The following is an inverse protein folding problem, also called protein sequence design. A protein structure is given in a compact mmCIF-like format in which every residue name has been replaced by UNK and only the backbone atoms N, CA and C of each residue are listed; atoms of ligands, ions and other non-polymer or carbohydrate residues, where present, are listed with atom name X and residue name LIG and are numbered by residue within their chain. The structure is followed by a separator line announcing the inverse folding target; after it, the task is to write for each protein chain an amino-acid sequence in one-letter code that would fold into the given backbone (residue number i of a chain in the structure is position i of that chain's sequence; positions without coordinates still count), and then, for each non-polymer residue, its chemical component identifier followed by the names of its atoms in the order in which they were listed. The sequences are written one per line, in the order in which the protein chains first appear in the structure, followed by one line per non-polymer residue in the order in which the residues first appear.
data_IF_773883815563
#
_entry.id   IF_773883815563
#
_cell.length_a   1.000
_cell.length_b   1.000
_cell.length_c   1.000
_cell.angle_alpha   90.00
_cell.angle_beta   90.00
_cell.angle_gamma   90.00
#
_symmetry.space_group_name_H-M   'P 1'
#
loop_
_entity.id
_entity.type
_entity.pdbx_description
1 polymer ?
#
# COMPACT_ATOMS: atom_id res chain seq x y z
N UNK A 1 -15.70 7.09 2.53
CA UNK A 1 -15.20 5.52 2.00
C UNK A 1 -13.84 5.63 2.09
N UNK A 2 -13.29 4.95 2.43
CA UNK A 2 -11.23 3.86 2.51
C UNK A 2 -11.47 3.04 1.46
N UNK A 3 -10.56 3.55 0.71
CA UNK A 3 -10.21 2.47 -0.23
C UNK A 3 -8.50 1.76 -0.01
N UNK A 4 -8.61 0.54 -0.35
CA UNK A 4 -7.30 -0.52 -0.25
C UNK A 4 -7.01 -1.08 -1.61
N UNK A 5 -5.58 -1.49 -1.93
CA UNK A 5 -4.89 -1.89 -2.59
C UNK A 5 -4.48 -3.02 -2.42
N UNK A 6 -4.61 -4.33 -3.24
CA UNK A 6 -4.17 -5.74 -2.33
C UNK A 6 -3.39 -6.05 -4.21
N UNK A 7 -1.99 -6.51 -3.74
CA UNK A 7 -1.21 -6.80 -5.09
C UNK A 7 -1.21 -8.62 -4.24
N UNK A 8 -1.79 -9.75 -5.52
CA UNK A 8 -1.95 -11.27 -5.21
C UNK A 8 -1.56 -12.04 -6.54
N UNK A 9 -1.51 -13.08 -6.22
CA UNK A 9 -1.15 -14.03 -7.53
C UNK A 9 -2.60 -14.91 -7.24
N UNK A 10 -2.42 -15.98 -8.40
CA UNK A 10 -3.58 -17.33 -8.61
C UNK A 10 -3.26 -18.20 -7.96
N UNK A 11 -1.97 -18.58 -7.24
CA UNK A 11 -1.39 -19.68 -6.32
C UNK A 11 -1.86 -18.86 -4.65
N UNK A 12 -2.50 -17.71 -4.58
CA UNK A 12 -3.29 -17.51 -3.11
C UNK A 12 -2.09 -16.63 -2.26
N UNK A 13 -1.08 -16.24 -2.98
CA UNK A 13 0.03 -15.07 -2.49
C UNK A 13 -0.47 -13.92 -2.29
N UNK A 14 -0.42 -12.91 -1.36
CA UNK A 14 -0.65 -11.31 -1.42
C UNK A 14 1.13 -10.99 -0.57
N UNK A 15 0.66 -9.56 -0.97
CA UNK A 15 1.10 -8.11 -0.05
C UNK A 15 0.74 -7.77 1.13
N UNK A 16 0.78 -8.13 2.30
CA UNK A 16 0.98 -7.52 3.57
C UNK A 16 1.62 -6.46 4.15
N UNK A 17 1.64 -5.69 4.58
CA UNK A 17 2.49 -4.25 5.11
C UNK A 17 1.96 -4.59 6.58
N UNK A 18 2.95 -3.57 7.64
CA UNK A 18 2.59 -3.39 9.16
C UNK A 18 3.03 -1.94 9.04
N UNK A 19 2.66 -1.30 9.49
CA UNK A 19 2.48 -0.12 10.14
C UNK A 19 3.48 0.47 11.35
N UNK A 20 4.41 1.06 10.97
CA UNK A 20 5.32 1.53 12.01
C UNK A 20 4.80 2.04 13.06
N UNK A 21 5.15 1.75 14.44
CA UNK A 21 4.85 2.45 15.62
C UNK A 21 4.67 3.72 15.53
N UNK A 22 5.71 4.58 15.22
CA UNK A 22 5.69 6.29 14.87
C UNK A 22 6.07 5.99 13.52
N UNK A 23 5.38 7.80 12.94
CA UNK A 23 5.99 8.39 11.98
C UNK A 23 6.77 9.62 12.01
N UNK A 24 7.72 9.74 11.25
CA UNK A 24 8.03 11.41 11.15
C UNK A 24 7.84 12.67 10.02
N UNK A 25 7.51 11.87 9.20
CA UNK A 25 6.81 12.51 8.22
C UNK A 25 5.51 12.00 7.51
N UNK A 26 4.25 13.23 7.51
CA UNK A 26 3.13 13.07 6.50
C UNK A 26 2.67 13.67 5.47
N UNK A 27 1.96 13.45 4.44
CA UNK A 27 1.64 14.34 3.40
C UNK A 27 0.76 15.26 3.61
N UNK A 28 0.52 16.41 3.52
CA UNK A 28 -0.76 16.91 3.69
C UNK A 28 -1.86 16.84 2.30
N UNK A 29 -2.82 16.02 2.65
CA UNK A 29 -3.87 15.30 1.75
C UNK A 29 -4.85 17.30 0.98
N UNK A 30 -4.35 17.92 1.82
CA UNK A 30 -4.88 19.46 1.25
C UNK A 30 -4.19 20.39 0.39
N UNK A 31 -2.64 19.66 0.03
CA UNK A 31 -1.52 20.86 -0.26
C UNK A 31 -0.49 20.15 -1.13
N UNK A 32 0.41 20.62 -2.00
CA UNK A 32 1.78 20.12 -2.49
C UNK A 32 2.94 19.82 -1.40
N UNK A 33 2.73 19.89 -0.12
CA UNK A 33 3.37 19.76 0.93
C UNK A 33 3.15 18.50 1.77
N UNK A 34 3.64 18.65 3.41
CA UNK A 34 3.33 17.76 4.38
C UNK A 34 4.26 18.34 5.56
N UNK A 35 4.29 17.83 6.63
CA UNK A 35 5.05 17.75 8.12
C UNK A 35 5.91 16.73 7.89
N UNK A 36 6.88 17.61 9.19
CA UNK A 36 7.82 16.78 9.48
C UNK A 36 7.94 16.36 11.28
N UNK A 37 8.27 15.76 11.57
CA UNK A 37 7.90 15.87 13.34
C UNK A 37 9.29 15.50 14.05
N UNK A 38 10.63 16.23 13.87
CA UNK A 38 11.68 16.31 14.18
C UNK A 38 11.69 16.71 16.25
N UNK A 39 12.62 15.60 17.04
CA UNK A 39 13.59 14.67 16.63
C UNK A 39 12.72 13.37 16.61
N UNK A 40 11.73 13.04 17.27
CA UNK A 40 11.52 12.34 17.52
C UNK A 40 10.15 11.22 16.63
N UNK A 41 9.76 11.59 15.98
CA UNK A 41 8.33 11.54 15.56
C UNK A 41 7.33 11.97 16.14
N UNK A 42 5.89 11.32 15.95
CA UNK A 42 5.11 10.80 16.29
C UNK A 42 4.34 9.70 16.15
N UNK A 43 3.45 9.05 17.56
CA UNK A 43 2.61 8.03 17.54
C UNK A 43 1.99 7.63 16.09
N UNK A 44 1.86 6.86 15.52
CA UNK A 44 0.75 6.16 14.84
C UNK A 44 -0.45 5.81 15.11
N UNK A 45 -1.57 6.62 15.22
CA UNK A 45 -2.19 6.52 16.10
C UNK A 45 -3.58 5.53 15.83
N UNK A 46 -3.50 5.28 14.88
CA UNK A 46 -4.44 4.18 13.86
C UNK A 46 -3.84 3.09 13.60
N UNK A 47 -3.99 2.09 14.48
CA UNK A 47 -3.16 0.79 14.13
C UNK A 47 -1.33 0.56 13.84
N UNK A 48 -0.61 1.28 14.63
CA UNK A 48 0.64 1.61 14.62
C UNK A 48 1.39 0.52 14.95
N UNK A 49 2.03 -0.43 14.60
CA UNK A 49 2.86 -1.91 15.04
C UNK A 49 1.68 -2.84 14.30
N UNK A 50 0.42 -2.75 13.47
CA UNK A 50 -0.29 -3.81 13.29
C UNK A 50 -0.10 -3.64 11.92
N UNK A 51 -0.85 -4.90 11.15
CA UNK A 51 -0.92 -5.18 9.56
C UNK A 51 -1.70 -4.41 9.30
N UNK A 52 -1.35 -3.82 7.83
CA UNK A 52 -1.84 -2.84 7.11
C UNK A 52 -2.21 -3.33 5.83
N UNK A 53 -3.25 -3.07 5.11
CA UNK A 53 -2.88 -3.09 3.32
C UNK A 53 -2.78 -1.37 3.00
N UNK A 54 -2.22 -1.13 2.23
CA UNK A 54 -1.88 -0.03 1.43
C UNK A 54 -3.37 0.94 1.28
N UNK A 55 -3.88 1.87 1.89
CA UNK A 55 -5.20 2.55 1.69
C UNK A 55 -5.84 3.65 2.44
N UNK A 56 -5.81 4.61 1.98
CA UNK A 56 -7.01 5.96 3.02
C UNK A 56 -8.12 6.21 2.19
N UNK A 57 -8.64 7.79 2.18
CA UNK A 57 -9.80 8.09 1.95
C UNK A 57 -9.40 8.61 0.74
N UNK A 58 -11.23 7.99 -0.08
CA UNK A 58 -11.58 8.53 -1.10
C UNK A 58 -11.84 9.31 -1.40
N UNK A 59 -11.00 10.42 -2.32
CA UNK A 59 -11.30 12.32 -2.35
C UNK A 59 -12.84 12.50 -3.16
N UNK A 60 -13.31 13.42 -3.13
CA UNK A 60 -14.42 13.71 -3.85
C UNK A 60 -14.10 13.88 -5.06
N UNK A 61 -15.03 13.55 -5.66
CA UNK A 61 -15.18 13.49 -7.15
C UNK A 61 -13.94 12.67 -7.82
N UNK A 62 -13.05 11.49 -7.07
CA UNK A 62 -12.07 10.64 -7.29
C UNK A 62 -12.66 9.48 -7.87
N UNK A 63 -12.29 8.44 -8.59
CA UNK A 63 -12.79 7.68 -8.98
C UNK A 63 -12.35 6.37 -8.13
N UNK A 64 -13.00 5.38 -7.74
CA UNK A 64 -12.46 4.69 -6.11
C UNK A 64 -11.40 3.66 -6.80
N UNK A 65 -11.40 3.51 -8.06
CA UNK A 65 -10.06 2.50 -8.05
C UNK A 65 -8.39 3.74 -8.57
N UNK A 66 -8.87 4.45 -8.69
CA UNK A 66 -7.57 5.39 -9.13
C UNK A 66 -6.86 6.32 -7.16
N UNK A 67 -8.31 6.19 -6.43
CA UNK A 67 -7.88 6.38 -4.99
C UNK A 67 -7.20 5.42 -4.39
N UNK A 68 -7.40 4.04 -4.75
CA UNK A 68 -6.58 2.92 -4.19
C UNK A 68 -5.12 2.90 -4.85
N UNK A 69 -5.24 3.48 -6.33
CA UNK A 69 -3.07 3.73 -6.64
C UNK A 69 -2.64 4.77 -5.91
N UNK A 70 -3.34 5.82 -6.39
CA UNK A 70 -2.94 7.00 -5.65
C UNK A 70 -2.29 6.44 -3.95
N UNK A 71 -3.38 6.10 -3.03
CA UNK A 71 -2.77 5.66 -1.84
C UNK A 71 -1.63 4.27 -1.48
N UNK A 72 -1.83 3.72 -2.58
CA UNK A 72 -0.32 2.69 -2.56
C UNK A 72 0.79 3.01 -3.11
N UNK A 73 0.94 4.23 -3.95
CA UNK A 73 2.04 5.38 -4.42
C UNK A 73 2.35 6.08 -2.81
N UNK A 74 1.44 6.58 -2.59
CA UNK A 74 1.79 7.41 -1.24
C UNK A 74 2.51 6.41 -0.06
N UNK A 75 1.87 5.54 -0.19
CA UNK A 75 2.27 4.83 1.23
C UNK A 75 3.52 3.79 0.88
N UNK A 76 3.16 3.34 -0.33
CA UNK A 76 4.77 2.47 -0.80
C UNK A 76 5.71 2.89 -1.52
N UNK A 77 5.54 4.26 -2.07
CA UNK A 77 6.73 4.77 -2.66
C UNK A 77 6.30 5.77 -3.83
N UNK A 78 7.06 7.32 -3.61
CA UNK A 78 6.36 8.18 -4.53
C UNK A 78 6.45 7.86 -5.91
N UNK A 79 7.52 7.22 -6.44
CA UNK A 79 7.91 6.53 -7.73
C UNK A 79 6.84 5.54 -8.32
N UNK A 80 6.29 5.09 -7.67
CA UNK A 80 4.88 4.04 -8.06
C UNK A 80 4.11 4.71 -8.98
N UNK A 81 4.37 3.91 -10.21
CA UNK A 81 2.95 4.48 -11.15
C UNK A 81 2.55 3.44 -11.62
N UNK A 82 0.83 3.64 -12.29
CA UNK A 82 0.53 2.61 -13.23
C UNK A 82 -0.10 3.59 -14.09
N UNK A 83 0.36 2.38 -15.53
CA UNK A 83 0.23 2.59 -16.88
C UNK A 83 -1.36 1.85 -17.11
N UNK A 84 -2.22 2.75 -18.25
CA UNK A 84 -3.29 2.56 -18.66
C UNK A 84 -3.03 2.56 -20.66
N UNK A 85 -4.01 2.20 -21.26
CA UNK A 85 -4.27 2.27 -22.60
C UNK A 85 -5.17 2.22 -23.22
N UNK A 86 -5.34 3.20 -23.81
CA UNK A 86 -4.16 4.19 -24.37
C UNK A 86 -4.48 5.52 -23.71
N UNK A 87 -3.03 5.99 -24.07
CA UNK A 87 -2.76 7.06 -23.04
C UNK A 87 -4.03 8.35 -23.29
N UNK A 88 -4.25 8.60 -23.88
CA UNK A 88 -5.00 9.83 -24.47
C UNK A 88 -6.83 9.54 -24.61
N UNK A 89 -7.24 8.72 -23.77
CA UNK A 89 -8.40 8.21 -23.30
C UNK A 89 -8.54 7.96 -22.01
N UNK A 90 -10.09 8.25 -21.59
CA UNK A 90 -10.88 8.21 -20.12
C UNK A 90 -10.00 6.96 -19.37
N UNK A 91 -9.48 6.95 -18.48
CA UNK A 91 -8.84 5.61 -17.79
C UNK A 91 -9.89 5.10 -17.05
N UNK A 92 -9.85 3.79 -17.25
CA UNK A 92 -10.36 3.15 -16.29
C UNK A 92 -9.64 2.14 -15.66
N UNK A 93 -10.50 1.00 -15.23
CA UNK A 93 -9.71 -0.58 -14.68
C UNK A 93 -9.69 -1.25 -15.70
N UNK A 94 -10.71 -1.12 -16.79
CA UNK A 94 -10.43 -2.02 -17.92
C UNK A 94 -9.03 -1.72 -18.75
N UNK A 95 -8.58 -0.89 -18.61
CA UNK A 95 -6.90 0.02 -19.18
C UNK A 95 -5.89 0.14 -18.21
N UNK A 96 -6.19 -0.57 -17.00
CA UNK A 96 -4.93 -0.58 -16.14
C UNK A 96 -4.31 -1.42 -16.54
N UNK A 97 -3.23 -1.52 -17.11
CA UNK A 97 -1.74 -2.96 -17.87
C UNK A 97 -0.68 -3.14 -16.81
N UNK A 98 -0.20 -2.33 -16.04
CA UNK A 98 1.31 -2.65 -15.52
C UNK A 98 1.27 -1.10 -14.48
N UNK A 99 2.31 -1.88 -13.41
CA UNK A 99 2.58 -1.23 -12.82
C UNK A 99 4.00 -0.88 -12.88
N UNK A 100 4.75 0.13 -12.33
CA UNK A 100 6.18 0.67 -12.90
C UNK A 100 7.08 0.95 -11.20
N UNK A 101 7.49 0.40 -10.84
CA UNK A 101 8.79 1.11 -9.60
C UNK A 101 9.99 1.11 -10.10
N UNK A 102 10.28 2.29 -9.77
CA UNK A 102 11.97 2.98 -9.68
C UNK A 102 12.37 2.38 -11.08
N UNK A 103 11.53 2.36 -11.93
CA UNK A 103 11.92 2.14 -13.72
C UNK A 103 11.43 0.75 -14.09
N UNK A 104 11.22 -0.06 -12.97
CA UNK A 104 11.06 -1.28 -13.63
C UNK A 104 9.51 -1.46 -13.68
N UNK A 105 9.09 -2.15 -15.12
CA UNK A 105 7.65 -2.50 -15.05
C UNK A 105 6.92 -3.87 -14.83
N UNK A 106 6.03 -3.88 -14.08
CA UNK A 106 5.57 -5.41 -13.85
C UNK A 106 4.03 -5.54 -14.09
N UNK A 107 3.74 -6.25 -15.35
CA UNK A 107 2.07 -6.63 -15.75
C UNK A 107 1.59 -7.17 -14.35
N UNK A 108 0.06 -5.97 -14.78
CA UNK A 108 -1.28 -6.50 -14.12
C UNK A 108 -1.76 -7.36 -15.31
N UNK A 109 -1.96 -8.60 -14.40
CA UNK A 109 -2.89 -9.78 -15.04
C UNK A 109 -4.47 -9.49 -14.95
N UNK A 110 -4.64 -8.77 -14.23
CA UNK A 110 -6.09 -8.78 -13.77
C UNK A 110 -6.56 -7.57 -12.79
N UNK A 111 -7.38 -6.53 -12.79
CA UNK A 111 -7.60 -5.72 -12.26
C UNK A 111 -9.29 -5.76 -11.48
N UNK A 112 -9.61 -5.84 -10.07
CA UNK A 112 -10.78 -6.15 -9.97
C UNK A 112 -11.20 -5.24 -8.57
N UNK A 113 -12.14 -4.42 -9.36
CA UNK A 113 -12.49 -3.35 -7.61
C UNK A 113 -13.88 -3.69 -7.46
N UNK A 114 -13.57 -4.05 -5.71
CA UNK A 114 -15.20 -4.84 -5.11
C UNK A 114 -15.30 -3.31 -3.75
N UNK A 115 -16.29 -3.58 -3.00
CA UNK A 115 -17.18 -2.96 -2.21
C UNK A 115 -16.83 -3.95 -0.89
N UNK A 116 -15.82 -4.15 0.04
CA UNK A 116 -16.02 -5.13 1.01
C UNK A 116 -16.12 -4.90 2.35
N UNK A 117 -16.95 -4.88 3.38
CA UNK A 117 -18.67 -5.57 3.14
C UNK A 117 -19.09 -4.23 3.35
N UNK A 118 -19.16 -3.97 1.72
CA UNK A 118 -20.41 -2.43 1.68
C UNK A 118 -19.93 -1.43 2.78
N UNK A 119 -18.31 -1.19 3.02
CA UNK A 119 -17.90 0.00 3.62
C UNK A 119 -16.77 1.15 3.37
N UNK A 120 -16.11 -0.34 2.55
CA UNK A 120 -14.44 0.27 2.00
C UNK A 120 -14.41 -0.43 0.18
N UNK A 121 -13.79 0.61 -0.53
CA UNK A 121 -13.65 -0.54 -1.69
C UNK A 121 -11.77 -0.89 -1.65
N UNK A 122 -12.06 -2.11 -2.45
CA UNK A 122 -10.39 -3.01 -2.27
C UNK A 122 -10.42 -3.00 -3.84
N UNK A 123 -9.50 -2.89 -4.14
CA UNK A 123 -8.71 -2.98 -5.78
C UNK A 123 -7.22 -4.01 -5.27
N UNK A 124 -7.95 -5.17 -5.85
CA UNK A 124 -6.88 -6.42 -5.83
C UNK A 124 -6.84 -6.28 -7.49
N UNK A 125 -5.34 -6.40 -7.67
CA UNK A 125 -4.15 -6.02 -8.29
C UNK A 125 -3.72 -7.63 -8.62
N UNK A 126 -3.74 -8.69 -9.71
CA UNK A 126 -3.37 -9.94 -9.95
C UNK A 126 -2.29 -9.58 -10.93
N UNK A 127 -1.07 -10.53 -9.99
CA UNK A 127 0.65 -10.23 -10.55
C UNK A 127 1.00 -11.55 -10.39
N UNK A 128 2.08 -11.82 -11.50
CA UNK A 128 2.81 -13.30 -11.22
C UNK A 128 3.32 -13.06 -9.95
N UNK A 129 3.61 -14.61 -9.20
CA UNK A 129 4.71 -14.78 -8.57
C UNK A 129 5.79 -13.62 -8.39
N UNK A 130 6.62 -14.48 -8.93
CA UNK A 130 7.46 -13.42 -9.26
C UNK A 130 7.86 -12.50 -9.41
N UNK A 131 6.67 -11.69 -9.96
CA UNK A 131 6.57 -10.28 -9.91
C UNK A 131 6.36 -9.71 -8.47
N UNK A 132 5.47 -10.73 -7.73
CA UNK A 132 5.18 -9.78 -6.17
C UNK A 132 6.18 -10.04 -5.40
N UNK A 133 7.23 -11.16 -5.71
CA UNK A 133 8.65 -11.05 -4.82
C UNK A 133 9.69 -10.00 -5.10
N UNK A 134 9.50 -9.91 -6.56
CA UNK A 134 10.56 -8.79 -6.95
C UNK A 134 10.47 -6.94 -6.13
N UNK A 135 8.72 -6.69 -6.46
CA UNK A 135 7.99 -5.62 -6.02
C UNK A 135 8.11 -5.77 -4.60
N UNK A 136 8.12 -6.79 -3.20
CA UNK A 136 8.40 -7.16 -2.31
C UNK A 136 9.34 -6.25 -2.13
N UNK A 137 10.88 -7.12 -2.53
CA UNK A 137 12.19 -6.77 -2.88
C UNK A 137 12.93 -5.51 -2.87
N UNK A 138 12.28 -4.85 -4.10
CA UNK A 138 12.36 -3.36 -4.07
C UNK A 138 11.69 -2.32 -3.06
N UNK A 139 10.20 -2.45 -2.85
CA UNK A 139 9.90 -1.90 -1.59
C UNK A 139 10.86 -1.77 0.09
N UNK A 140 10.78 -3.05 -0.21
CA UNK A 140 12.21 -2.93 1.31
C UNK A 140 13.07 -2.54 0.90
N UNK A 141 14.11 -2.68 -0.06
CA UNK A 141 15.38 -2.33 -0.09
C UNK A 141 15.94 -0.90 -0.88
N UNK A 142 14.45 -0.38 -1.29
CA UNK A 142 14.75 0.90 -2.11
C UNK A 142 14.03 1.82 -1.27
N UNK A 143 12.41 1.67 -1.30
CA UNK A 143 11.64 2.36 -0.49
C UNK A 143 11.64 2.94 0.64
N UNK A 144 11.38 1.86 1.28
CA UNK A 144 11.31 1.54 3.19
C UNK A 144 12.83 1.86 3.20
N UNK A 145 13.84 1.72 3.02
CA UNK A 145 14.99 1.79 3.47
C UNK A 145 15.26 3.50 3.13
N UNK A 146 14.83 3.94 2.11
CA UNK A 146 14.63 5.27 1.73
C UNK A 146 14.00 6.30 3.10
N UNK A 147 12.89 5.48 3.34
CA UNK A 147 12.07 6.23 4.34
C UNK A 147 12.58 6.03 5.64
N UNK A 148 13.59 4.90 6.25
CA UNK A 148 14.33 4.75 7.40
C UNK A 148 15.61 5.92 7.37
N UNK A 149 16.29 6.12 5.92
CA UNK A 149 17.19 7.06 5.79
C UNK A 149 16.77 8.75 6.43
N UNK A 150 15.38 9.05 6.03
CA UNK A 150 14.94 9.90 5.75
C UNK A 150 14.87 10.53 7.31
N UNK A 151 14.03 9.45 8.05
CA UNK A 151 13.94 9.36 9.48
C UNK A 151 14.86 9.36 10.52
N UNK A 152 16.00 8.95 9.98
CA UNK A 152 17.67 9.01 10.52
C UNK A 152 17.96 10.44 10.37
N UNK A 153 17.73 10.63 9.17
CA UNK A 153 17.88 12.50 8.95
C UNK A 153 17.47 13.49 9.16
N UNK A 154 15.68 13.16 9.75
CA UNK A 154 15.20 14.35 10.68
C UNK A 154 15.29 14.18 11.95
N UNK A 155 15.47 13.27 12.42
CA UNK A 155 16.20 13.14 13.70
C UNK A 155 17.35 13.65 13.76
N UNK A 156 18.38 13.59 13.22
CA UNK A 156 19.67 14.10 13.59
C UNK A 156 19.32 15.98 12.85
N UNK A 157 18.08 16.28 12.35
CA UNK A 157 18.00 17.89 12.08
C UNK A 157 18.77 17.96 10.73
N UNK A 158 19.06 17.07 9.86
CA UNK A 158 19.63 16.81 8.48
C UNK A 158 18.29 17.03 7.46
N UNK A 159 17.62 16.75 7.65
CA UNK A 159 16.17 17.07 7.36
C UNK A 159 15.40 18.24 7.54
N UNK A 160 15.12 18.97 6.92
CA UNK A 160 14.18 19.84 8.42
C UNK A 160 12.98 20.41 7.34
N UNK A 161 12.76 20.12 6.36
CA UNK A 161 11.18 20.48 5.74
C UNK A 161 11.29 19.38 4.66
N UNK A 162 9.85 18.64 4.55
CA UNK A 162 9.12 17.86 4.04
C UNK A 162 9.76 17.42 2.51
N UNK A 163 10.20 18.76 1.81
CA UNK A 163 10.29 18.35 0.40
C UNK A 163 11.90 18.20 0.15
N UNK A 164 12.79 18.78 1.13
CA UNK A 164 14.06 17.91 1.28
C UNK A 164 14.24 16.03 1.65
N UNK A 165 12.97 15.86 1.99
CA UNK A 165 12.71 14.23 1.92
C UNK A 165 13.16 13.73 0.59
N UNK A 166 12.51 14.34 -0.60
CA UNK A 166 12.56 13.70 -2.05
C UNK A 166 13.66 14.29 -2.74
N UNK A 167 14.38 15.22 -2.11
CA UNK A 167 15.44 15.59 -3.22
C UNK A 167 16.83 14.53 -2.42
N UNK A 168 16.50 14.42 -1.34
CA UNK A 168 17.75 13.34 -1.05
C UNK A 168 17.44 11.79 -1.21
N UNK A 169 16.28 11.40 -0.66
CA UNK A 169 15.27 10.63 -1.00
C UNK A 169 14.34 10.41 -2.29
N UNK A 170 14.58 9.93 -3.83
CA UNK A 170 13.42 9.84 -4.74
C UNK A 170 12.76 8.83 -4.82
N UNK A 171 13.05 7.98 -4.08
CA UNK A 171 12.14 6.43 -3.94
C UNK A 171 11.35 6.82 -2.66
N UNK A 172 11.35 7.45 -1.85
CA UNK A 172 10.61 7.76 -0.42
C UNK A 172 9.33 7.81 -0.69
N UNK A 173 8.13 6.79 0.28
CA UNK A 173 6.52 7.32 0.28
C UNK A 173 6.92 8.25 0.66
N UNK A 174 5.42 8.80 0.39
CA UNK A 174 4.89 10.34 1.10
C UNK A 174 4.73 9.90 2.42
N UNK A 175 4.07 8.96 2.91
CA UNK A 175 3.84 9.15 4.29
C UNK A 175 4.48 8.02 4.95
N UNK A 176 5.40 8.15 6.50
CA UNK A 176 5.91 7.54 7.04
C UNK A 176 5.01 6.70 7.78
N UNK A 177 4.25 5.86 7.05
CA UNK A 177 3.24 5.26 7.99
C UNK A 177 3.60 3.71 8.13
N UNK A 178 3.96 2.91 6.60
CA UNK A 178 4.50 2.18 6.25
C UNK A 178 5.97 1.30 6.71
N UNK A 179 6.37 0.04 7.78
CA UNK A 179 7.62 -0.16 7.39
C UNK A 179 8.02 -0.86 6.89
N UNK A 180 7.03 -2.27 7.31
CA UNK A 180 7.21 -3.48 6.51
C UNK A 180 6.46 -4.00 5.86
N UNK A 181 6.82 -5.08 4.42
CA UNK A 181 5.75 -5.98 3.93
C UNK A 181 6.30 -7.23 3.66
N UNK A 182 4.88 -7.87 3.94
CA UNK A 182 5.29 -9.71 3.90
C UNK A 182 4.87 -10.00 2.68
N UNK A 183 5.30 -10.92 1.95
CA UNK A 183 4.39 -12.31 0.99
C UNK A 183 3.71 -13.32 1.79
N UNK A 184 2.71 -12.59 2.23
CA UNK A 184 2.16 -14.16 2.56
C UNK A 184 1.39 -14.95 1.82
N UNK A 185 0.70 -16.15 2.01
CA UNK A 185 0.14 -17.21 1.06
C UNK A 185 -1.44 -17.39 2.00
N UNK A 186 -2.30 -17.54 1.33
CA UNK A 186 -3.67 -17.37 2.23
C UNK A 186 -3.99 -18.90 3.06
N UNK A 187 -3.40 -19.88 2.80
CA UNK A 187 -3.33 -21.28 3.08
C UNK A 187 -2.50 -21.62 3.91
N UNK A 188 -1.08 -21.20 4.22
CA UNK A 188 0.08 -21.05 5.06
C UNK A 188 -0.20 -20.32 6.19
N UNK A 189 -0.73 -18.63 5.87
CA UNK A 189 -0.85 -17.94 7.03
C UNK A 189 -2.41 -17.94 7.54
N UNK A 190 -3.03 -18.81 7.49
CA UNK A 190 -4.43 -19.29 7.72
C UNK A 190 -4.95 -18.91 9.54
N UNK A 191 -3.62 -18.72 9.88
CA UNK A 191 -4.28 -18.57 11.20
C UNK A 191 -3.81 -17.27 12.00
N UNK A 192 -2.76 -16.65 11.48
CA UNK A 192 -2.58 -15.46 10.82
C UNK A 192 -3.42 -14.50 10.91
N UNK A 193 -4.15 -14.54 9.61
CA UNK A 193 -5.07 -14.12 8.80
C UNK A 193 -6.21 -14.17 10.34
N UNK A 194 -6.95 -15.38 10.83
CA UNK A 194 -7.45 -14.74 11.79
C UNK A 194 -7.72 -14.10 12.63
N UNK A 195 -6.58 -14.37 13.20
CA UNK A 195 -6.18 -13.25 14.45
C UNK A 195 -6.61 -11.98 14.08
N UNK A 196 -6.48 -11.46 13.18
CA UNK A 196 -6.70 -10.22 12.33
C UNK A 196 -8.09 -9.97 12.83
N UNK A 197 -9.01 -10.60 12.64
CA UNK A 197 -10.56 -10.46 12.92
C UNK A 197 -10.68 -10.07 14.62
N UNK A 198 -9.42 -10.38 15.20
CA UNK A 198 -9.85 -10.09 16.36
C UNK A 198 -9.13 -8.74 17.21
N UNK A 199 -9.02 -8.01 16.56
CA UNK A 199 -8.67 -6.67 16.87
C UNK A 199 -9.26 -5.41 15.35
N UNK A 200 -10.05 -4.46 16.34
CA UNK A 200 -10.93 -4.09 15.66
C UNK A 200 -9.72 -2.94 14.55
N UNK A 201 -8.92 -2.73 14.91
CA UNK A 201 -7.71 -1.71 13.82
C UNK A 201 -7.40 -2.49 12.59
N UNK A 202 -7.85 -4.17 12.76
CA UNK A 202 -7.06 -4.85 11.69
C UNK A 202 -8.52 -5.72 11.21
N UNK A 203 -9.48 -5.73 11.49
CA UNK A 203 -10.90 -6.68 11.32
C UNK A 203 -11.25 -6.26 10.11
N UNK A 204 -11.36 -5.21 9.00
CA UNK A 204 -11.38 -4.88 8.04
C UNK A 204 -10.50 -5.61 6.85
N UNK A 205 -9.19 -5.93 7.46
CA UNK A 205 -8.30 -6.52 6.40
C UNK A 205 -8.48 -7.51 6.69
N UNK A 206 -9.27 -8.40 7.65
CA UNK A 206 -9.22 -9.83 7.25
C UNK A 206 -10.55 -9.94 6.43
N UNK A 207 -11.15 -9.46 6.83
CA UNK A 207 -12.85 -8.98 5.39
C UNK A 207 -12.55 -9.21 4.00
N UNK A 208 -10.94 -8.55 3.85
CA UNK A 208 -10.60 -8.38 2.21
C UNK A 208 -9.80 -9.39 1.90
N UNK A 209 -9.16 -10.08 2.98
CA UNK A 209 -8.59 -11.37 2.65
C UNK A 209 -9.27 -12.33 2.42
N UNK A 210 -10.02 -12.78 3.46
CA UNK A 210 -11.50 -13.62 3.37
C UNK A 210 -11.72 -13.43 1.54
N UNK A 211 -12.06 -12.16 1.24
CA UNK A 211 -13.08 -12.21 0.11
C UNK A 211 -11.95 -12.47 -0.82
N UNK A 212 -10.78 -12.20 -1.28
CA UNK A 212 -9.65 -12.91 -2.09
C UNK A 212 -9.64 -13.98 -2.47
N UNK A 213 -9.25 -14.57 -1.12
CA UNK A 213 -9.33 -16.20 -0.99
C UNK A 213 -10.83 -16.94 -1.35
N UNK A 214 -11.56 -16.58 -0.94
CA UNK A 214 -12.82 -17.66 -1.24
C UNK A 214 -13.98 -16.80 -2.40
N UNK A 215 -13.55 -15.47 -2.63
CA UNK A 215 -14.73 -15.53 -3.90
C UNK A 215 -13.89 -15.15 -5.12
N UNK A 216 -12.29 -14.58 -5.01
CA UNK A 216 -11.95 -14.21 -5.87
C UNK A 216 -11.09 -15.74 -6.31
N UNK A 217 -10.17 -16.03 -5.37
CA UNK A 217 -9.69 -17.66 -5.78
C UNK A 217 -10.20 -18.57 -5.49
N UNK A 218 -11.07 -18.87 -4.84
CA UNK A 218 -12.14 -19.91 -4.47
C UNK A 218 -11.11 -20.95 -3.85
N UNK A 219 -10.41 -20.90 -3.04
CA UNK A 219 -9.61 -21.26 -2.67
C UNK A 219 -10.69 -22.35 -0.90
N UNK A 220 -11.81 -21.97 -0.75
CA UNK A 220 -12.33 -22.85 -0.01
C UNK A 220 -11.77 -22.75 1.56
N UNK A 221 -11.15 -22.02 2.25
CA UNK A 221 -10.94 -21.82 3.05
C UNK A 221 -11.58 -21.52 4.27
N UNK A 222 -11.85 -22.47 5.23
CA UNK A 222 -12.81 -22.21 6.36
C UNK A 222 -11.86 -21.01 7.43
N UNK A 223 -12.02 -19.47 7.13
CA UNK A 223 -11.42 -18.70 7.99
C UNK A 223 -12.24 -18.17 9.30
#
# INVERSE_FOLDING_TARGET
MQCYTILYSQEGYFLIFEKREEGFFFHDAVGTGGFIYPPNGIPIKNGGGLFAFPGGAVNQEEEPFKSCLREYTEECGNSISFNYYPLNQPQSLATLSSMSINGETYTILLGLLETIPDKYYTLYLEMSLDDLRQIQAIIVSTNFNQASQARENIHYNKIKNYTQIFEAYPFCPLDDELGQVQLWQALREVNEIRLLSKNKATDWYYDMIVYLANTILNLGIPF
#
